data_IF_949726902126
#
_entry.id   IF_949726902126
#
_cell.length_a   1.000
_cell.length_b   1.000
_cell.length_c   1.000
_cell.angle_alpha   90.00
_cell.angle_beta   90.00
_cell.angle_gamma   90.00
#
_symmetry.space_group_name_H-M   'P 1'
#
loop_
_entity.id
_entity.type
_entity.pdbx_description
1 polymer ?
#
# COMPACT_ATOMS: atom_id res chain seq x y z
N UNK A 1 -10.56 8.60 0.91
CA UNK A 1 -10.68 8.37 -0.50
C UNK A 1 -12.00 7.74 -0.62
N UNK A 2 -12.43 9.26 -1.19
CA UNK A 2 -13.81 9.19 -1.58
C UNK A 2 -13.60 8.05 -3.36
N UNK A 3 -14.72 7.26 -3.70
CA UNK A 3 -14.56 6.33 -4.88
C UNK A 3 -14.90 7.83 -5.87
N UNK A 4 -14.48 7.69 -6.86
CA UNK A 4 -14.79 8.23 -8.07
C UNK A 4 -15.73 7.93 -8.66
N UNK A 5 -17.02 8.56 -8.92
CA UNK A 5 -18.20 8.04 -9.11
C UNK A 5 -17.92 8.03 -10.78
N UNK A 6 -17.11 6.99 -11.69
CA UNK A 6 -16.91 7.32 -12.98
C UNK A 6 -18.38 7.07 -13.90
N UNK A 7 -19.12 7.04 -14.74
CA UNK A 7 -19.51 6.80 -15.70
C UNK A 7 -19.44 5.60 -16.40
N UNK A 8 -20.40 4.87 -16.80
CA UNK A 8 -19.85 3.27 -17.06
C UNK A 8 -19.50 3.90 -18.51
N UNK A 9 -18.66 3.26 -19.19
CA UNK A 9 -17.90 3.89 -20.86
C UNK A 9 -19.12 3.14 -21.72
N UNK A 10 -20.03 3.94 -22.87
CA UNK A 10 -20.59 3.73 -23.56
C UNK A 10 -19.67 3.08 -24.79
N UNK A 11 -20.15 1.99 -25.96
CA UNK A 11 -19.70 1.66 -27.25
C UNK A 11 -19.17 2.80 -28.12
N UNK A 12 -19.93 3.93 -28.05
CA UNK A 12 -19.61 5.46 -28.55
C UNK A 12 -18.14 5.71 -28.00
N UNK A 13 -18.18 5.54 -26.80
CA UNK A 13 -16.86 5.69 -25.97
C UNK A 13 -16.01 5.25 -26.19
N UNK A 14 -16.37 3.89 -26.18
CA UNK A 14 -15.02 3.10 -26.37
C UNK A 14 -14.55 2.65 -27.80
N UNK A 15 -15.66 2.72 -28.82
CA UNK A 15 -15.28 3.52 -30.57
C UNK A 15 -14.31 4.72 -30.68
N UNK A 16 -14.60 5.35 -29.94
CA UNK A 16 -13.54 7.22 -29.61
C UNK A 16 -12.04 6.50 -29.06
N UNK A 17 -12.40 5.98 -28.43
CA UNK A 17 -11.31 5.28 -27.06
C UNK A 17 -10.17 4.90 -28.24
N UNK A 18 -10.43 3.83 -28.79
CA UNK A 18 -10.00 2.96 -29.80
C UNK A 18 -9.09 3.38 -31.35
N UNK A 19 -10.31 4.62 -31.68
CA UNK A 19 -9.87 5.60 -32.86
C UNK A 19 -8.64 6.38 -32.36
N UNK A 20 -8.63 6.60 -31.27
CA UNK A 20 -7.63 7.33 -30.68
C UNK A 20 -5.83 6.23 -30.74
N UNK A 21 -6.27 5.53 -30.01
CA UNK A 21 -5.58 4.48 -30.06
C UNK A 21 -4.66 4.23 -30.96
N UNK A 22 -5.40 3.83 -31.93
CA UNK A 22 -5.32 3.17 -33.54
C UNK A 22 -4.25 4.96 -34.09
N UNK A 23 -4.91 5.88 -34.00
CA UNK A 23 -4.53 7.03 -34.80
C UNK A 23 -2.71 7.91 -33.97
N UNK A 24 -2.72 7.07 -32.71
CA UNK A 24 -1.31 7.77 -31.76
C UNK A 24 -0.03 6.96 -32.83
N UNK A 25 0.58 8.14 -33.32
CA UNK A 25 2.07 7.45 -33.85
C UNK A 25 3.31 7.42 -32.81
N UNK A 26 3.20 7.69 -31.75
CA UNK A 26 4.23 8.00 -30.71
C UNK A 26 4.16 6.42 -29.64
N UNK A 27 2.92 5.84 -29.80
CA UNK A 27 2.49 4.52 -29.25
C UNK A 27 2.00 3.74 -30.28
N UNK A 28 3.09 3.24 -31.41
CA UNK A 28 2.50 1.99 -32.18
C UNK A 28 2.29 0.76 -31.59
N UNK A 29 1.55 -0.31 -32.00
CA UNK A 29 1.46 -1.71 -31.11
C UNK A 29 2.49 -2.52 -31.49
N UNK A 30 2.85 -3.09 -30.47
CA UNK A 30 3.64 -3.87 -30.39
C UNK A 30 3.82 -5.29 -31.13
N UNK A 31 4.99 -5.26 -31.80
CA UNK A 31 4.98 -6.48 -32.84
C UNK A 31 5.35 -7.65 -32.04
N UNK A 32 5.40 -8.64 -33.11
CA UNK A 32 5.25 -10.24 -32.38
C UNK A 32 6.97 -10.31 -31.73
N UNK A 33 7.89 -9.52 -32.53
CA UNK A 33 8.79 -9.93 -32.80
C UNK A 33 9.54 -9.26 -31.23
N UNK A 34 8.70 -7.76 -31.31
CA UNK A 34 9.59 -6.83 -30.28
C UNK A 34 8.45 -7.68 -28.94
N UNK A 35 7.38 -8.15 -28.74
CA UNK A 35 7.50 -8.70 -27.48
C UNK A 35 8.04 -10.04 -27.29
N UNK A 36 9.03 -10.94 -28.24
CA UNK A 36 9.56 -12.03 -28.30
C UNK A 36 11.35 -11.61 -27.38
N UNK A 37 11.28 -10.49 -27.91
CA UNK A 37 12.63 -9.95 -27.44
C UNK A 37 12.41 -9.05 -25.71
N UNK A 38 11.38 -9.02 -25.09
CA UNK A 38 10.93 -8.01 -24.44
C UNK A 38 11.89 -8.42 -22.86
N UNK A 39 12.63 -7.84 -22.31
CA UNK A 39 13.17 -8.61 -20.80
C UNK A 39 12.40 -7.85 -19.94
N UNK A 40 12.60 -8.48 -18.34
CA UNK A 40 12.17 -8.31 -17.53
C UNK A 40 12.53 -7.18 -16.82
N UNK A 41 11.78 -5.95 -16.43
CA UNK A 41 11.56 -4.76 -15.99
C UNK A 41 13.03 -5.14 -15.24
N UNK A 42 13.47 -5.91 -14.06
CA UNK A 42 14.64 -5.98 -13.23
C UNK A 42 15.87 -5.55 -14.04
N UNK A 43 15.52 -6.63 -15.00
CA UNK A 43 16.99 -6.82 -16.00
C UNK A 43 17.03 -5.55 -16.96
N UNK A 44 16.17 -5.09 -17.29
CA UNK A 44 16.32 -3.99 -17.92
C UNK A 44 16.62 -2.52 -16.90
N UNK A 45 16.29 -2.42 -16.55
CA UNK A 45 15.93 -1.36 -15.34
C UNK A 45 17.02 -1.47 -13.56
N UNK A 46 18.04 -1.88 -13.36
CA UNK A 46 19.14 -2.41 -12.35
C UNK A 46 18.52 -2.06 -11.43
N UNK A 47 18.91 -0.57 -11.42
CA UNK A 47 19.23 0.31 -10.47
C UNK A 47 17.69 0.76 -9.87
N UNK A 48 16.80 0.80 -10.46
CA UNK A 48 15.21 0.99 -10.29
C UNK A 48 14.59 0.12 -9.78
N UNK A 49 14.60 -0.77 -9.68
CA UNK A 49 14.62 -2.36 -9.62
C UNK A 49 15.03 -2.42 -8.09
N UNK A 50 16.19 -1.81 -7.96
CA UNK A 50 16.86 -2.24 -6.66
C UNK A 50 16.25 -1.12 -5.48
N UNK A 51 15.90 0.10 -5.70
CA UNK A 51 15.06 1.22 -5.02
C UNK A 51 13.65 0.78 -4.53
N UNK A 52 12.87 0.44 -5.45
CA UNK A 52 11.75 -0.08 -5.48
C UNK A 52 11.34 -1.68 -4.90
N UNK A 53 12.45 -2.28 -4.41
CA UNK A 53 12.64 -3.45 -3.60
C UNK A 53 13.40 -2.95 -1.95
N UNK A 54 13.36 -1.89 -1.94
CA UNK A 54 13.48 -1.22 -0.53
C UNK A 54 12.70 -0.28 0.08
N UNK A 55 11.53 -0.49 -0.84
CA UNK A 55 10.52 0.66 -0.44
C UNK A 55 9.58 -0.47 0.70
N UNK A 56 9.42 -1.83 -0.40
CA UNK A 56 8.39 -2.90 0.21
C UNK A 56 9.10 -3.99 0.84
N UNK A 57 10.14 -3.97 2.00
CA UNK A 57 10.13 -5.27 3.06
C UNK A 57 9.28 -6.23 3.19
N UNK A 58 10.02 -7.55 2.65
CA UNK A 58 8.97 -8.43 3.42
C UNK A 58 7.99 -8.28 4.22
N UNK A 59 6.71 -8.70 4.31
CA UNK A 59 5.46 -8.82 5.08
C UNK A 59 5.69 -9.46 5.72
N UNK A 60 6.92 -9.05 7.06
CA UNK A 60 6.87 -9.56 8.58
C UNK A 60 5.04 -9.96 8.62
N UNK A 61 4.90 -11.06 8.62
CA UNK A 61 3.37 -11.08 9.55
C UNK A 61 3.09 -10.61 10.52
N UNK A 62 2.10 -9.54 10.56
CA UNK A 62 1.77 -8.36 11.36
C UNK A 62 2.27 -8.39 12.95
N UNK A 63 3.30 -7.83 13.02
CA UNK A 63 3.90 -7.95 14.37
C UNK A 63 2.71 -7.37 15.34
N UNK A 64 1.54 -6.92 15.14
CA UNK A 64 0.75 -5.74 16.42
C UNK A 64 -0.68 -6.65 15.97
N UNK A 65 -1.12 -6.95 16.53
CA UNK A 65 -2.55 -8.37 17.05
C UNK A 65 -3.03 -7.03 17.07
N UNK A 66 -4.40 -6.84 16.24
CA UNK A 66 -5.47 -6.08 16.89
C UNK A 66 -6.63 -6.85 17.28
N UNK A 67 -7.06 -6.25 18.63
CA UNK A 67 -7.62 -6.86 19.89
C UNK A 67 -8.63 -5.76 20.19
N UNK A 68 -10.18 -6.16 20.22
CA UNK A 68 -11.16 -5.14 20.76
C UNK A 68 -11.21 -5.58 22.29
N UNK A 69 -10.40 -4.35 22.93
CA UNK A 69 -10.50 -4.24 24.31
C UNK A 69 -10.93 -3.18 25.11
N UNK A 70 -11.73 -3.15 26.14
CA UNK A 70 -12.41 -2.00 26.67
C UNK A 70 -11.73 -1.35 27.92
N UNK A 71 -11.62 -0.62 27.91
CA UNK A 71 -10.51 0.52 28.76
C UNK A 71 -11.19 1.64 29.33
N UNK A 72 -10.77 2.31 30.53
CA UNK A 72 -11.41 3.27 30.88
C UNK A 72 -11.44 4.41 30.32
N UNK A 73 -12.30 5.26 30.61
CA UNK A 73 -12.48 6.58 29.60
C UNK A 73 -11.23 7.37 29.86
N UNK A 74 -11.32 7.80 31.25
CA UNK A 74 -9.59 8.54 31.69
C UNK A 74 -8.39 7.71 31.34
N UNK A 75 -8.13 6.57 31.26
CA UNK A 75 -6.84 6.14 30.55
C UNK A 75 -6.68 6.13 29.07
N UNK A 76 -7.80 6.01 28.73
CA UNK A 76 -7.56 6.55 27.21
C UNK A 76 -7.61 8.03 26.80
N UNK A 77 -7.84 8.91 27.52
CA UNK A 77 -8.12 10.37 27.48
C UNK A 77 -6.84 10.98 27.97
N UNK A 78 -5.98 10.41 29.08
CA UNK A 78 -4.83 10.67 29.79
C UNK A 78 -3.92 10.40 28.48
N UNK A 79 -3.65 8.99 27.82
CA UNK A 79 -2.57 8.79 26.44
C UNK A 79 -2.99 9.43 25.54
N UNK A 80 -4.38 10.00 24.80
CA UNK A 80 -4.88 10.82 23.82
C UNK A 80 -4.15 11.98 23.96
N UNK A 81 -4.38 12.58 25.49
CA UNK A 81 -3.73 14.25 25.37
C UNK A 81 -2.14 14.20 25.47
N UNK A 82 -1.19 13.34 25.24
CA UNK A 82 0.14 13.16 25.08
C UNK A 82 0.06 13.26 23.59
N UNK A 83 -0.45 13.75 22.37
CA UNK A 83 -0.57 14.05 21.14
C UNK A 83 -0.45 12.69 20.23
N UNK A 84 0.17 13.02 18.95
CA UNK A 84 0.76 12.05 17.67
C UNK A 84 1.14 10.87 18.30
N UNK A 85 0.80 9.50 18.40
CA UNK A 85 1.53 8.60 18.98
C UNK A 85 1.73 7.79 20.01
N UNK A 86 0.04 8.66 20.63
CA UNK A 86 -0.73 8.31 21.80
C UNK A 86 -0.67 6.53 21.90
N UNK A 87 -1.14 5.95 20.53
CA UNK A 87 -1.91 4.91 20.83
C UNK A 87 -0.15 3.75 21.05
N UNK A 88 0.56 4.24 20.10
CA UNK A 88 2.53 3.62 20.28
C UNK A 88 2.77 3.58 22.07
N UNK A 89 2.43 4.56 22.64
CA UNK A 89 3.28 5.34 23.90
C UNK A 89 1.91 4.12 24.77
N UNK A 90 0.63 3.95 24.21
CA UNK A 90 -0.35 2.90 25.50
C UNK A 90 0.33 1.49 25.29
N UNK A 91 0.65 1.26 23.80
CA UNK A 91 1.22 -0.51 23.49
C UNK A 91 2.34 -0.78 24.56
N UNK A 92 3.52 0.38 24.25
CA UNK A 92 5.30 0.20 25.37
C UNK A 92 4.39 -0.03 26.63
N UNK A 93 3.68 1.11 26.98
CA UNK A 93 3.36 0.77 28.81
C UNK A 93 2.48 -0.69 29.11
N UNK A 94 1.61 -1.37 28.08
CA UNK A 94 0.76 -2.19 28.51
C UNK A 94 2.10 -3.81 27.71
N UNK A 95 3.16 -3.07 26.98
CA UNK A 95 4.36 -4.34 27.06
C UNK A 95 5.13 -4.75 28.37
N UNK A 96 5.47 -3.23 28.86
CA UNK A 96 6.03 -2.80 29.94
C UNK A 96 5.48 -3.74 31.25
N UNK A 97 4.19 -3.54 31.27
CA UNK A 97 3.34 -4.19 32.33
C UNK A 97 3.43 -6.09 31.99
N UNK A 98 3.52 -6.40 30.72
CA UNK A 98 3.45 -7.66 30.20
C UNK A 98 4.21 -8.15 30.59
N UNK A 99 5.73 -7.52 30.56
CA UNK A 99 7.25 -8.36 31.09
C UNK A 99 6.96 -8.66 32.90
N UNK A 100 6.59 -7.99 33.33
CA UNK A 100 6.73 -7.96 34.63
C UNK A 100 5.84 -9.28 35.27
N UNK A 101 4.75 -9.28 34.63
CA UNK A 101 3.90 -10.64 34.85
C UNK A 101 4.36 -12.09 34.08
N UNK A 102 5.29 -11.95 33.66
CA UNK A 102 6.39 -13.62 32.62
C UNK A 102 7.44 -13.42 33.89
N UNK A 103 7.82 -12.41 35.15
CA UNK A 103 8.98 -12.89 35.91
C UNK A 103 8.56 -12.99 37.20
N UNK A 104 7.27 -13.06 37.43
CA UNK A 104 6.78 -13.59 38.43
C UNK A 104 6.30 -14.96 38.62
#
# INVERSE_FOLDING_TARGET
MPKLDLPLITDADEARIQAGIADDPDNPEVTAEQARAARPFAEAFPELAANLRRSRGPQKAPTKQLVSLRLDAETVAAFKATGPGWQGRMNDALRAAARVLRTG
#
